data_IF_299308888713
#
_entry.id   IF_299308888713
#
_cell.length_a   1.000
_cell.length_b   1.000
_cell.length_c   1.000
_cell.angle_alpha   90.00
_cell.angle_beta   90.00
_cell.angle_gamma   90.00
#
_symmetry.space_group_name_H-M   'P 1'
#
loop_
_entity.id
_entity.type
_entity.pdbx_description
1 polymer ?
#
# COMPACT_ATOMS: atom_id res chain seq x y z
N UNK A 1 -28.94 -64.07 -25.05
CA UNK A 1 -28.09 -63.32 -25.62
C UNK A 1 -27.10 -62.84 -24.34
N UNK A 2 -26.76 -63.14 -23.26
CA UNK A 2 -25.79 -63.33 -22.32
C UNK A 2 -25.40 -61.63 -22.37
N UNK A 3 -25.00 -61.41 -21.07
CA UNK A 3 -23.95 -60.85 -20.13
C UNK A 3 -24.86 -60.61 -18.89
N UNK A 4 -23.71 -60.25 -17.69
CA UNK A 4 -23.89 -60.59 -16.62
C UNK A 4 -23.53 -59.83 -15.46
N UNK A 5 -24.56 -59.90 -14.37
CA UNK A 5 -24.23 -58.98 -13.27
C UNK A 5 -22.51 -59.46 -12.40
N UNK A 6 -22.31 -58.10 -11.92
CA UNK A 6 -21.09 -58.04 -11.34
C UNK A 6 -21.27 -58.08 -9.90
N UNK A 7 -20.57 -58.68 -8.86
CA UNK A 7 -20.70 -59.27 -8.04
C UNK A 7 -18.99 -58.08 -7.01
N UNK A 8 -18.92 -57.11 -6.05
CA UNK A 8 -18.00 -56.49 -5.24
C UNK A 8 -17.17 -57.53 -4.43
N UNK A 9 -15.75 -57.75 -4.49
CA UNK A 9 -14.64 -58.02 -3.71
C UNK A 9 -14.78 -57.10 -2.21
N UNK A 10 -14.99 -57.90 -1.10
CA UNK A 10 -14.77 -57.29 0.36
C UNK A 10 -12.86 -57.61 0.19
N UNK A 11 -12.58 -56.05 1.01
CA UNK A 11 -10.92 -56.21 1.29
C UNK A 11 -11.29 -56.49 3.32
N UNK A 12 -10.62 -57.67 3.68
CA UNK A 12 -10.65 -57.97 5.12
C UNK A 12 -9.46 -57.14 5.18
N UNK A 13 -9.14 -56.36 6.02
CA UNK A 13 -7.70 -56.00 7.05
C UNK A 13 -7.73 -56.40 8.57
N UNK A 14 -7.28 -57.47 8.76
CA UNK A 14 -6.67 -57.94 10.21
C UNK A 14 -5.23 -57.73 10.60
N UNK A 15 -4.78 -56.87 11.08
CA UNK A 15 -3.27 -57.08 11.86
C UNK A 15 -3.24 -56.06 13.13
N UNK A 16 -3.54 -56.59 14.45
CA UNK A 16 -2.98 -56.51 15.67
C UNK A 16 -1.47 -55.99 15.34
N UNK A 17 -0.53 -55.51 16.39
CA UNK A 17 -0.80 -55.76 17.45
C UNK A 17 0.76 -54.41 18.44
N UNK A 18 0.29 -53.58 19.22
CA UNK A 18 1.03 -53.81 20.33
C UNK A 18 1.85 -52.43 20.14
N UNK A 19 2.64 -51.71 21.14
CA UNK A 19 2.16 -51.71 22.45
C UNK A 19 3.03 -50.04 23.44
N UNK A 20 2.66 -49.83 24.30
CA UNK A 20 2.84 -48.87 24.82
C UNK A 20 2.74 -47.47 25.39
N UNK A 21 2.03 -46.84 26.28
CA UNK A 21 1.96 -47.08 27.76
C UNK A 21 2.26 -45.85 28.71
N UNK A 22 0.91 -45.31 28.51
CA UNK A 22 0.72 -44.36 29.92
C UNK A 22 1.41 -42.99 30.54
N UNK A 23 1.03 -42.16 31.47
CA UNK A 23 -0.44 -42.08 31.49
C UNK A 23 -0.77 -40.19 32.02
N UNK A 24 -2.28 -40.14 31.93
CA UNK A 24 -2.58 -39.05 32.24
C UNK A 24 -2.82 -38.73 33.65
N UNK A 25 -2.71 -37.54 34.24
CA UNK A 25 -3.65 -36.69 34.95
C UNK A 25 -2.56 -35.18 35.83
N UNK A 26 -3.34 -34.74 36.41
CA UNK A 26 -4.48 -33.97 36.26
C UNK A 26 -4.72 -32.30 35.79
N UNK A 27 -6.13 -32.01 35.68
CA UNK A 27 -6.14 -30.40 35.64
C UNK A 27 -5.87 -29.65 37.25
N UNK A 28 -4.96 -28.04 37.02
CA UNK A 28 -4.87 -27.26 37.74
C UNK A 28 -5.18 -26.41 37.36
N UNK A 29 -6.18 -25.49 38.45
CA UNK A 29 -7.05 -24.08 37.79
C UNK A 29 -5.56 -22.95 38.47
N UNK A 30 -5.40 -22.19 37.72
CA UNK A 30 -4.42 -20.91 38.21
C UNK A 30 -6.17 -20.05 37.59
N UNK A 31 -6.13 -19.03 38.61
CA UNK A 31 -6.62 -18.27 38.88
C UNK A 31 -5.60 -16.89 38.91
N UNK A 32 -5.42 -16.03 37.81
CA UNK A 32 -4.70 -14.93 36.98
C UNK A 32 -5.90 -14.19 37.56
N UNK A 33 -5.52 -12.71 37.92
CA UNK A 33 -6.22 -11.97 38.79
C UNK A 33 -5.87 -10.66 37.50
N UNK A 34 -7.02 -10.30 37.51
CA UNK A 34 -7.34 -8.92 36.90
C UNK A 34 -6.06 -7.44 37.23
N UNK A 35 -5.11 -7.34 35.82
CA UNK A 35 -4.82 -5.91 36.00
C UNK A 35 -5.28 -5.18 34.15
N UNK A 36 -6.07 -4.54 34.80
CA UNK A 36 -6.57 -3.18 33.81
C UNK A 36 -5.17 -2.57 33.54
N UNK A 37 -4.96 -2.05 32.47
CA UNK A 37 -3.69 -1.08 31.72
C UNK A 37 -4.35 -1.21 30.71
N UNK A 38 -5.16 -0.17 30.17
CA UNK A 38 -5.21 0.04 28.60
C UNK A 38 -3.92 1.08 28.18
N UNK A 39 -3.74 1.11 27.03
CA UNK A 39 -2.84 2.37 26.44
C UNK A 39 -3.23 2.18 24.88
N UNK A 40 -4.67 2.87 24.60
CA UNK A 40 -4.97 3.60 23.46
C UNK A 40 -3.62 4.57 22.85
N UNK A 41 -3.02 4.79 21.92
CA UNK A 41 -2.62 5.62 21.53
C UNK A 41 -3.59 6.30 20.70
N UNK A 42 -4.40 7.43 20.99
CA UNK A 42 -5.30 8.08 20.50
C UNK A 42 -4.65 9.69 20.24
N UNK A 43 -3.81 9.54 18.80
CA UNK A 43 -3.53 10.73 18.41
C UNK A 43 -4.99 11.79 18.28
N UNK A 44 -5.27 12.99 18.85
CA UNK A 44 -6.27 13.67 18.73
C UNK A 44 -5.36 15.06 18.78
N UNK A 45 -5.59 15.27 16.89
CA UNK A 45 -5.26 16.88 16.59
C UNK A 45 -6.50 17.74 17.28
N UNK A 46 -6.00 18.29 18.41
CA UNK A 46 -6.93 19.70 19.36
C UNK A 46 -6.43 20.81 18.40
N UNK A 47 -6.97 21.53 17.48
CA UNK A 47 -7.16 23.22 17.24
C UNK A 47 -7.87 23.87 18.53
N UNK A 48 -6.84 24.11 18.87
CA UNK A 48 -7.63 25.56 19.92
C UNK A 48 -7.63 26.84 19.14
N UNK A 49 -7.96 27.53 18.71
CA UNK A 49 -8.34 28.81 18.44
C UNK A 49 -8.83 29.43 19.81
N UNK A 50 -7.46 30.68 19.82
CA UNK A 50 -7.38 31.60 21.26
C UNK A 50 -7.92 33.28 20.55
N UNK A 51 -9.11 33.50 20.55
CA UNK A 51 -9.48 34.86 20.36
C UNK A 51 -9.13 35.69 21.85
N UNK A 52 -7.92 36.50 21.30
CA UNK A 52 -7.92 37.93 22.48
C UNK A 52 -8.03 38.80 21.82
N UNK A 53 -8.98 40.05 22.02
CA UNK A 53 -8.82 41.32 21.71
C UNK A 53 -7.52 42.30 22.61
N UNK A 54 -7.24 43.04 21.83
CA UNK A 54 -6.34 44.37 22.18
C UNK A 54 -5.71 45.08 20.85
N UNK A 55 -6.05 46.65 20.79
CA UNK A 55 -6.40 47.19 20.24
C UNK A 55 -5.05 48.09 20.12
N UNK A 56 -3.78 49.05 19.36
CA UNK A 56 -3.55 49.70 19.18
C UNK A 56 -1.99 50.09 18.15
N UNK A 57 -2.28 51.12 17.72
CA UNK A 57 -1.19 51.81 16.73
C UNK A 57 0.38 51.20 17.12
N UNK A 58 1.31 51.16 16.02
CA UNK A 58 2.02 52.13 15.07
C UNK A 58 3.60 51.61 14.78
N UNK A 59 3.65 52.64 13.44
CA UNK A 59 4.49 52.84 12.61
C UNK A 59 5.99 51.86 12.53
N UNK A 60 6.56 51.49 11.25
CA UNK A 60 7.94 51.38 11.10
C UNK A 60 9.15 50.39 11.57
N UNK A 61 9.48 49.46 10.68
CA UNK A 61 10.45 49.67 9.91
C UNK A 61 11.07 48.46 9.67
N UNK A 62 12.15 48.01 8.48
CA UNK A 62 13.03 47.16 8.01
C UNK A 62 13.71 46.48 8.65
N UNK A 63 13.02 45.02 8.88
CA UNK A 63 15.06 44.02 8.43
C UNK A 63 14.33 42.90 7.62
N UNK A 64 15.51 42.74 6.54
CA UNK A 64 15.69 40.97 6.05
C UNK A 64 15.16 39.92 6.81
N UNK A 65 14.45 39.04 5.90
CA UNK A 65 14.37 37.71 6.36
C UNK A 65 14.44 37.02 4.95
N UNK A 66 15.28 36.05 5.41
CA UNK A 66 16.30 34.94 4.61
C UNK A 66 14.90 33.95 3.56
N UNK A 67 15.29 33.67 2.77
CA UNK A 67 15.03 32.10 2.08
C UNK A 67 13.61 31.23 2.72
N UNK A 68 12.60 31.33 3.07
CA UNK A 68 11.98 29.99 2.87
C UNK A 68 10.78 30.07 1.61
N UNK A 69 11.45 29.10 0.50
CA UNK A 69 10.60 29.14 -0.90
C UNK A 69 9.83 27.81 -0.53
N UNK A 70 8.11 28.48 -0.20
CA UNK A 70 7.49 27.29 0.18
C UNK A 70 7.56 25.83 -0.77
N UNK A 71 7.74 24.69 -0.41
CA UNK A 71 7.72 23.77 -0.80
C UNK A 71 6.17 23.50 -0.86
N UNK A 72 5.19 24.05 -0.92
CA UNK A 72 3.49 23.45 -1.33
C UNK A 72 3.53 22.52 -2.33
N UNK A 73 3.88 21.39 -2.22
CA UNK A 73 4.14 20.47 -2.46
C UNK A 73 2.02 20.38 -3.20
N UNK A 74 1.74 21.19 -4.59
CA UNK A 74 0.41 20.83 -5.09
C UNK A 74 0.30 19.11 -4.68
N UNK A 75 -1.11 18.82 -3.90
CA UNK A 75 -1.36 17.78 -4.00
C UNK A 75 -3.01 17.95 -4.88
N UNK A 76 -2.07 17.61 -6.37
CA UNK A 76 -3.12 17.89 -7.62
C UNK A 76 -4.15 16.79 -7.35
N UNK A 77 -5.75 16.95 -7.93
CA UNK A 77 -6.30 16.16 -7.52
C UNK A 77 -5.95 15.12 -8.03
N UNK A 78 -6.18 14.10 -6.93
CA UNK A 78 -6.28 12.34 -7.01
C UNK A 78 -7.84 11.93 -7.49
N UNK A 79 -7.86 12.19 -9.03
CA UNK A 79 -9.35 11.81 -9.05
C UNK A 79 -9.50 10.30 -8.71
N UNK A 80 -10.84 10.36 -7.65
CA UNK A 80 -11.40 9.09 -7.12
C UNK A 80 -11.35 7.71 -8.45
N UNK A 81 -10.17 6.77 -8.08
CA UNK A 81 -10.15 5.55 -9.09
C UNK A 81 -11.71 4.97 -8.30
N UNK A 82 -12.20 4.97 -9.87
CA UNK A 82 -13.06 3.68 -9.73
C UNK A 82 -13.29 2.22 -10.25
N UNK A 83 -13.25 1.13 -9.20
CA UNK A 83 -13.08 -0.21 -9.85
C UNK A 83 -13.89 -0.41 -11.16
N UNK A 84 -13.35 -0.93 -12.34
CA UNK A 84 -13.84 -1.98 -13.02
C UNK A 84 -14.86 -2.97 -12.48
N UNK A 85 -15.77 -3.56 -13.27
CA UNK A 85 -16.67 -4.61 -12.70
C UNK A 85 -15.55 -5.88 -12.54
N UNK A 86 -15.48 -6.50 -11.66
CA UNK A 86 -15.23 -8.37 -11.19
C UNK A 86 -14.12 -7.37 -10.00
N UNK A 87 -13.91 -6.33 -9.92
CA UNK A 87 -12.97 -5.73 -8.44
C UNK A 87 -13.81 -6.09 -7.48
N UNK A 88 -13.80 -6.72 -6.15
CA UNK A 88 -14.39 -6.38 -5.12
C UNK A 88 -13.99 -5.37 -4.20
N UNK A 89 -15.04 -5.18 -3.47
CA UNK A 89 -14.42 -3.63 -2.27
C UNK A 89 -15.49 -3.79 -1.31
N UNK A 90 -15.12 -3.23 0.21
CA UNK A 90 -16.19 -3.09 1.06
C UNK A 90 -16.49 -1.90 1.05
N UNK A 91 -17.41 -1.38 1.23
CA UNK A 91 -17.97 0.32 1.46
C UNK A 91 -17.60 0.74 2.95
N UNK A 92 -16.69 1.36 3.18
CA UNK A 92 -16.48 1.71 4.60
C UNK A 92 -16.95 3.30 4.79
N UNK A 93 -18.17 3.55 5.53
CA UNK A 93 -18.41 5.10 6.21
C UNK A 93 -17.42 5.92 7.04
N UNK A 94 -16.84 6.71 6.69
CA UNK A 94 -16.69 7.92 7.42
C UNK A 94 -16.99 8.66 8.48
N UNK A 95 -18.03 8.70 9.14
CA UNK A 95 -18.36 8.55 10.66
C UNK A 95 -18.54 7.74 10.65
N UNK A 96 -19.09 6.44 10.70
CA UNK A 96 -19.45 5.01 11.23
C UNK A 96 -18.41 4.02 11.42
N UNK A 97 -17.02 4.28 10.86
CA UNK A 97 -16.20 3.11 10.64
C UNK A 97 -16.94 1.83 10.38
N UNK A 98 -17.85 1.77 10.04
CA UNK A 98 -18.13 0.44 9.50
C UNK A 98 -18.46 0.48 8.04
N UNK A 99 -18.90 -0.92 7.94
CA UNK A 99 -18.87 -1.14 6.71
C UNK A 99 -20.23 -2.07 6.37
N UNK A 100 -20.48 -1.64 4.85
CA UNK A 100 -21.75 -2.23 4.72
C UNK A 100 -21.80 -3.43 4.44
N UNK A 101 -22.56 -4.00 4.91
CA UNK A 101 -23.63 -5.87 4.03
C UNK A 101 -24.66 -5.75 3.59
N UNK A 102 -25.01 -6.94 3.03
CA UNK A 102 -26.45 -7.51 1.97
C UNK A 102 -26.08 -9.35 1.99
N UNK A 103 -27.30 -9.47 2.79
CA UNK A 103 -27.63 -10.94 2.93
C UNK A 103 -28.76 -11.07 2.62
N UNK A 104 -28.90 -12.23 2.48
CA UNK A 104 -30.16 -12.82 1.83
C UNK A 104 -30.63 -13.69 3.38
N UNK A 105 -29.76 -14.56 3.90
CA UNK A 105 -30.07 -15.38 5.17
C UNK A 105 -30.44 -14.97 6.06
N UNK A 106 -30.26 -13.95 6.88
CA UNK A 106 -30.66 -13.63 8.09
C UNK A 106 -31.07 -11.70 8.14
N UNK A 107 -32.35 -11.70 9.03
CA UNK A 107 -32.24 -9.90 9.23
C UNK A 107 -31.57 -9.03 10.04
N UNK A 108 -31.51 -8.09 9.93
CA UNK A 108 -31.58 -7.59 8.87
C UNK A 108 -30.94 -7.64 7.18
N UNK A 109 -31.28 -7.67 6.29
CA UNK A 109 -30.20 -8.32 5.21
C UNK A 109 -29.67 -7.22 4.39
N UNK A 110 -29.96 -6.04 5.10
CA UNK A 110 -28.70 -4.50 4.25
C UNK A 110 -28.52 -4.15 5.61
N UNK A 111 -27.42 -3.53 6.14
CA UNK A 111 -26.60 -2.95 7.35
C UNK A 111 -25.10 -2.72 7.43
N UNK A 112 -24.99 -2.32 8.41
CA UNK A 112 -23.38 -1.89 8.24
C UNK A 112 -23.01 -2.54 9.83
N UNK A 113 -21.53 -3.07 9.69
CA UNK A 113 -21.12 -3.53 10.77
C UNK A 113 -19.58 -2.90 11.05
N UNK A 114 -18.96 -2.77 12.19
CA UNK A 114 -17.97 -2.42 12.29
C UNK A 114 -16.31 -2.87 11.24
N UNK A 115 -15.71 -2.14 10.46
CA UNK A 115 -14.75 -2.84 9.72
C UNK A 115 -13.60 -3.59 9.82
N UNK A 116 -13.54 -4.07 11.18
CA UNK A 116 -13.10 -5.20 12.10
C UNK A 116 -13.63 -6.62 11.97
N UNK A 117 -15.00 -6.86 11.62
CA UNK A 117 -15.30 -7.64 11.19
C UNK A 117 -15.52 -8.06 9.75
N UNK A 118 -14.44 -8.91 9.79
CA UNK A 118 -15.22 -9.80 7.95
C UNK A 118 -15.44 -10.41 7.68
N UNK A 119 -16.59 -10.17 7.07
CA UNK A 119 -17.28 -11.38 6.35
C UNK A 119 -17.70 -11.46 4.83
N UNK A 120 -17.98 -12.43 4.59
CA UNK A 120 -18.87 -12.86 2.59
C UNK A 120 -19.42 -11.51 2.87
N UNK A 121 -20.17 -11.16 3.22
CA UNK A 121 -21.57 -10.61 3.26
C UNK A 121 -20.80 -8.93 2.56
N UNK A 122 -20.00 -8.68 2.69
CA UNK A 122 -19.41 -7.14 3.40
C UNK A 122 -19.08 -6.59 2.01
N UNK A 123 -18.95 -7.40 0.71
CA UNK A 123 -17.94 -7.45 -0.33
C UNK A 123 -19.12 -6.85 -1.52
N UNK A 124 -18.94 -6.16 -2.30
CA UNK A 124 -19.31 -5.46 -3.46
C UNK A 124 -18.67 -5.69 -4.63
N UNK A 125 -19.18 -5.40 -5.98
CA UNK A 125 -18.79 -5.14 -7.06
C UNK A 125 -19.64 -3.64 -7.70
N UNK A 126 -18.95 -3.24 -9.26
CA UNK A 126 -20.03 -2.13 -9.32
C UNK A 126 -20.44 -2.63 -10.76
N UNK A 127 -21.80 -2.49 -11.24
CA UNK A 127 -22.13 -2.69 -12.53
C UNK A 127 -22.00 -1.35 -12.79
N UNK A 128 -21.52 -1.15 -14.11
CA UNK A 128 -21.27 0.40 -15.08
C UNK A 128 -22.43 0.36 -15.79
N UNK A 129 -22.39 1.52 -15.31
CA UNK A 129 -24.20 1.97 -16.41
C UNK A 129 -23.89 2.27 -17.55
N UNK A 130 -24.69 1.92 -18.83
CA UNK A 130 -25.02 2.13 -20.03
C UNK A 130 -25.86 3.07 -20.58
N UNK A 131 -25.48 3.76 -22.15
CA UNK A 131 -27.03 4.58 -22.28
C UNK A 131 -27.27 5.61 -21.44
N UNK A 132 -28.43 6.13 -21.22
CA UNK A 132 -28.80 6.55 -19.96
C UNK A 132 -28.30 6.62 -18.93
N UNK A 133 -27.72 5.85 -18.46
CA UNK A 133 -27.29 5.56 -17.13
C UNK A 133 -25.46 5.33 -17.63
N UNK A 134 -24.96 5.86 -18.35
CA UNK A 134 -23.52 6.03 -18.52
C UNK A 134 -23.21 7.10 -17.29
N UNK A 135 -21.67 6.78 -16.62
CA UNK A 135 -21.60 7.58 -15.28
C UNK A 135 -21.84 7.40 -14.07
N UNK A 136 -23.12 6.28 -13.72
CA UNK A 136 -23.79 6.15 -12.92
C UNK A 136 -23.76 4.09 -12.31
N UNK A 137 -23.38 4.12 -11.55
CA UNK A 137 -23.44 2.35 -11.27
C UNK A 137 -23.72 2.17 -10.32
N UNK A 138 -24.46 0.69 -10.32
CA UNK A 138 -25.15 0.15 -9.36
C UNK A 138 -24.08 -0.82 -8.39
N UNK A 139 -24.40 -1.55 -7.28
CA UNK A 139 -23.27 -1.43 -6.14
C UNK A 139 -24.04 -3.09 -6.07
N UNK A 140 -23.83 -4.05 -6.24
CA UNK A 140 -23.96 -5.63 -6.73
C UNK A 140 -22.86 -6.25 -5.68
N UNK A 141 -23.64 -6.73 -3.80
CA UNK A 141 -23.49 -7.60 -3.56
C UNK A 141 -22.92 -8.93 -3.67
N UNK A 142 -21.77 -9.54 -3.55
CA UNK A 142 -21.28 -10.63 -3.63
C UNK A 142 -21.97 -12.15 -3.48
N UNK A 143 -22.06 -11.92 -2.01
CA UNK A 143 -22.94 -13.06 -1.45
C UNK A 143 -24.88 -13.23 -1.90
N UNK A 144 -25.11 -11.69 -1.73
CA UNK A 144 -26.84 -11.90 -1.76
C UNK A 144 -27.05 -12.12 -3.32
N UNK A 145 -26.15 -11.36 -4.22
CA UNK A 145 -26.30 -11.53 -5.55
C UNK A 145 -27.12 -10.06 -6.41
N UNK A 146 -27.68 -9.38 -5.22
CA UNK A 146 -28.78 -8.11 -5.20
C UNK A 146 -27.76 -6.65 -5.22
N UNK A 147 -28.41 -5.58 -6.00
CA UNK A 147 -27.99 -4.57 -5.96
C UNK A 147 -28.34 -3.49 -4.99
N UNK A 148 -27.96 -2.70 -4.41
CA UNK A 148 -28.38 -1.50 -3.81
C UNK A 148 -29.37 -0.67 -4.31
N UNK A 149 -29.88 -0.28 -3.30
CA UNK A 149 -31.42 0.86 -3.88
C UNK A 149 -31.28 2.35 -2.64
N UNK A 150 -31.49 3.07 -3.38
CA UNK A 150 -31.87 3.94 -2.37
C UNK A 150 -33.27 5.20 -3.00
N UNK A 151 -34.02 5.49 -2.05
CA UNK A 151 -35.53 5.70 -2.34
C UNK A 151 -36.19 6.74 -1.45
N UNK A 152 -37.39 6.95 -1.63
CA UNK A 152 -37.74 8.08 -0.65
C UNK A 152 -39.65 7.94 -0.42
N UNK A 153 -39.94 7.42 -1.51
CA UNK A 153 -41.50 7.01 -1.28
C UNK A 153 -41.95 5.63 -1.27
N UNK A 154 -41.18 4.56 -0.61
CA UNK A 154 -41.78 3.16 -0.29
C UNK A 154 -40.14 2.74 0.69
N UNK A 155 -41.18 2.21 1.87
CA UNK A 155 -39.87 1.86 2.83
C UNK A 155 -39.40 0.48 2.65
N UNK A 156 -38.57 -0.31 3.10
CA UNK A 156 -37.19 0.79 3.44
C UNK A 156 -37.21 1.77 2.44
N UNK A 157 -36.12 2.73 3.12
CA UNK A 157 -35.56 3.39 1.84
C UNK A 157 -34.50 3.25 1.59
N UNK A 158 -33.48 2.80 1.78
CA UNK A 158 -32.66 1.96 1.31
C UNK A 158 -32.34 0.11 1.85
N UNK A 159 -31.85 -0.21 0.56
CA UNK A 159 -31.89 -2.05 1.23
C UNK A 159 -31.54 -2.50 -0.51
N UNK A 160 -31.83 -3.95 -0.70
CA UNK A 160 -30.98 -4.40 -2.29
C UNK A 160 -32.25 -5.24 -2.50
N UNK A 161 -32.14 -5.13 -4.18
CA UNK A 161 -33.19 -6.01 -4.83
C UNK A 161 -32.19 -6.88 -5.95
N UNK A 162 -33.12 -7.65 -6.57
CA UNK A 162 -32.33 -8.93 -7.67
C UNK A 162 -32.52 -7.45 -9.13
N UNK A 163 -32.65 -8.34 -10.13
CA UNK A 163 -32.62 -7.55 -11.36
C UNK A 163 -31.15 -6.57 -12.04
N UNK A 164 -30.01 -7.08 -11.34
CA UNK A 164 -28.80 -6.00 -11.90
C UNK A 164 -28.66 -4.61 -12.49
N UNK A 165 -30.10 -3.67 -11.43
CA UNK A 165 -29.88 -2.64 -11.88
C UNK A 165 -31.13 -2.25 -12.51
N UNK A 166 -32.09 -3.09 -12.52
CA UNK A 166 -33.65 -2.85 -13.53
C UNK A 166 -33.88 -1.54 -13.19
N UNK A 167 -33.96 -0.74 -11.99
CA UNK A 167 -34.91 0.35 -11.29
C UNK A 167 -34.09 1.53 -11.43
N UNK A 168 -34.42 2.71 -11.26
CA UNK A 168 -33.41 3.71 -11.28
C UNK A 168 -33.17 4.23 -10.14
N UNK A 169 -33.77 3.69 -8.97
CA UNK A 169 -33.39 3.75 -7.28
C UNK A 169 -32.11 2.70 -7.40
N UNK A 170 -31.56 1.91 -8.45
CA UNK A 170 -30.13 1.13 -8.04
C UNK A 170 -29.26 1.91 -8.62
N UNK A 171 -28.99 3.21 -8.87
CA UNK A 171 -28.05 3.27 -10.07
C UNK A 171 -27.40 4.60 -8.62
N UNK A 172 -26.22 5.01 -8.98
CA UNK A 172 -25.40 5.89 -7.59
C UNK A 172 -24.34 6.66 -8.72
N UNK A 173 -24.29 7.99 -8.76
CA UNK A 173 -23.43 8.89 -9.27
C UNK A 173 -22.37 8.88 -7.57
N UNK A 174 -20.61 8.50 -7.58
CA UNK A 174 -20.00 8.50 -6.93
C UNK A 174 -19.49 9.97 -6.99
N UNK A 175 -20.10 10.93 -6.13
CA UNK A 175 -19.47 12.32 -6.32
C UNK A 175 -17.81 12.23 -5.32
N UNK A 176 -16.78 12.97 -5.97
CA UNK A 176 -15.80 12.70 -4.53
C UNK A 176 -15.81 14.01 -4.05
N UNK A 177 -15.57 13.53 -2.46
CA UNK A 177 -15.45 14.84 -1.96
C UNK A 177 -14.79 15.98 -1.59
N UNK A 178 -14.11 16.87 -0.94
CA UNK A 178 -13.01 17.69 -1.37
C UNK A 178 -12.86 18.32 0.30
N UNK A 179 -11.84 18.78 0.16
CA UNK A 179 -10.86 19.56 1.46
C UNK A 179 -10.82 17.93 2.15
N UNK A 180 -11.10 17.94 3.79
CA UNK A 180 -10.56 16.55 4.59
C UNK A 180 -11.55 15.64 3.91
N UNK A 181 -12.16 15.68 2.90
CA UNK A 181 -12.92 14.27 2.15
C UNK A 181 -12.65 14.14 0.61
N UNK A 182 -10.99 14.40 0.65
CA UNK A 182 -11.11 14.67 -0.85
C UNK A 182 -10.12 13.00 -0.89
N UNK A 183 -10.31 11.39 0.02
CA UNK A 183 -10.32 10.71 -0.44
C UNK A 183 -11.29 9.77 -0.41
N UNK A 184 -12.40 10.36 0.12
CA UNK A 184 -14.42 9.96 0.31
C UNK A 184 -14.83 10.34 -0.82
N UNK A 185 -15.92 10.04 -0.99
CA UNK A 185 -17.00 10.30 -1.90
C UNK A 185 -18.61 9.86 -1.17
N UNK A 186 -19.58 10.75 -1.90
CA UNK A 186 -20.64 10.34 -1.53
C UNK A 186 -21.53 9.16 -2.39
N UNK A 187 -22.59 8.48 -1.91
CA UNK A 187 -23.26 7.87 -2.94
C UNK A 187 -24.82 8.63 -3.17
N UNK A 188 -24.87 9.39 -4.64
CA UNK A 188 -25.85 9.87 -4.86
C UNK A 188 -26.41 8.91 -5.68
N UNK A 189 -28.12 8.76 -5.56
CA UNK A 189 -29.11 8.50 -6.28
C UNK A 189 -29.42 9.40 -6.77
N UNK A 190 -29.22 9.79 -8.43
CA UNK A 190 -29.81 10.85 -9.11
C UNK A 190 -31.28 10.86 -9.39
N UNK A 191 -32.21 9.95 -9.89
CA UNK A 191 -33.71 9.77 -10.28
C UNK A 191 -34.27 10.07 -8.65
N UNK A 192 -33.95 10.33 -7.67
CA UNK A 192 -34.85 10.75 -6.56
C UNK A 192 -33.90 11.86 -5.70
N UNK A 193 -32.86 12.40 -5.93
CA UNK A 193 -31.43 13.18 -5.31
C UNK A 193 -31.70 13.11 -4.02
N UNK A 194 -31.14 11.79 -3.93
CA UNK A 194 -30.70 11.57 -2.16
C UNK A 194 -29.54 10.76 -2.41
N UNK A 195 -28.35 11.32 -1.17
CA UNK A 195 -27.22 10.40 -0.73
C UNK A 195 -27.61 9.69 0.23
N UNK A 196 -26.76 8.32 0.01
CA UNK A 196 -26.71 7.17 1.25
C UNK A 196 -25.98 8.03 2.21
N UNK A 197 -26.31 7.54 3.85
CA UNK A 197 -25.54 8.06 4.94
C UNK A 197 -24.93 6.92 5.68
N UNK A 198 -24.19 6.77 6.29
CA UNK A 198 -23.68 5.82 6.94
C UNK A 198 -23.25 6.56 8.75
N UNK A 199 -24.22 5.87 9.87
CA UNK A 199 -23.29 6.70 10.95
C UNK A 199 -24.17 5.72 12.37
N UNK A 200 -23.52 5.79 13.14
CA UNK A 200 -23.97 5.69 14.45
C UNK A 200 -24.62 6.37 15.84
N UNK A 201 -24.57 7.12 15.72
CA UNK A 201 -24.90 8.33 16.39
C UNK A 201 -26.40 8.57 16.36
N UNK A 202 -27.18 7.89 15.44
CA UNK A 202 -28.48 8.15 15.51
C UNK A 202 -29.20 6.94 14.89
N UNK A 203 -30.33 6.25 15.01
CA UNK A 203 -31.58 5.20 14.11
C UNK A 203 -31.88 6.18 13.16
N UNK A 204 -32.49 5.65 11.74
CA UNK A 204 -31.61 4.34 11.23
C UNK A 204 -30.12 5.00 10.95
N UNK A 205 -28.94 4.13 11.23
CA UNK A 205 -27.85 3.72 10.99
C UNK A 205 -27.21 3.47 9.72
N UNK A 206 -27.99 3.28 8.76
CA UNK A 206 -27.58 3.87 7.47
C UNK A 206 -28.91 3.81 6.39
N UNK A 207 -29.10 4.78 5.80
CA UNK A 207 -30.43 5.40 5.20
C UNK A 207 -29.62 6.18 4.43
N UNK A 208 -31.07 7.03 4.08
CA UNK A 208 -30.67 7.92 3.10
C UNK A 208 -31.26 9.37 3.31
N UNK A 209 -30.86 10.93 2.49
CA UNK A 209 -31.04 12.15 2.64
C UNK A 209 -31.25 12.66 1.96
N UNK A 210 -31.43 13.80 1.58
CA UNK A 210 -31.52 14.78 0.89
C UNK A 210 -30.24 15.21 0.04
N UNK A 211 -29.76 14.79 -1.48
CA UNK A 211 -28.27 15.51 -1.47
C UNK A 211 -27.88 16.53 -1.28
N UNK A 212 -28.77 17.63 -1.30
CA UNK A 212 -28.16 18.81 -0.54
C UNK A 212 -27.92 19.20 0.74
N UNK A 213 -28.05 18.65 1.23
CA UNK A 213 -27.79 18.34 2.62
C UNK A 213 -26.40 17.79 2.32
N UNK A 214 -25.50 17.94 3.29
CA UNK A 214 -23.73 17.88 3.04
C UNK A 214 -23.25 17.80 4.30
N UNK A 215 -23.62 16.61 4.95
CA UNK A 215 -22.84 15.98 6.22
C UNK A 215 -21.74 15.01 6.21
N UNK A 216 -21.09 14.73 7.56
CA UNK A 216 -19.90 14.07 7.26
C UNK A 216 -19.83 12.70 7.40
N UNK A 217 -21.63 12.04 7.74
CA UNK A 217 -21.38 10.88 7.23
C UNK A 217 -22.45 10.31 6.22
N UNK A 218 -22.13 11.00 5.04
CA UNK A 218 -22.50 11.12 3.29
C UNK A 218 -21.35 10.21 2.85
N UNK A 219 -20.23 9.90 3.53
CA UNK A 219 -19.10 10.00 3.05
C UNK A 219 -18.71 8.42 3.10
N UNK A 220 -18.20 8.02 2.06
CA UNK A 220 -17.85 6.27 1.83
C UNK A 220 -16.69 6.33 1.32
N UNK A 221 -15.97 5.31 1.65
CA UNK A 221 -14.33 5.26 0.75
C UNK A 221 -14.17 3.54 0.49
N UNK A 222 -13.57 3.44 -0.55
CA UNK A 222 -13.58 1.44 -1.29
C UNK A 222 -12.45 1.08 -0.02
N UNK A 223 -12.77 0.08 0.77
CA UNK A 223 -11.62 -1.04 1.02
C UNK A 223 -11.70 -2.14 -0.34
N UNK A 224 -10.70 -2.32 -1.36
CA UNK A 224 -10.79 -3.27 -2.02
C UNK A 224 -10.09 -4.60 -1.28
N UNK A 225 -10.63 -5.96 -1.91
CA UNK A 225 -10.07 -7.14 -1.72
C UNK A 225 -8.16 -7.21 -1.69
N UNK A 226 -8.35 -8.47 -1.54
CA UNK A 226 -6.77 -8.44 -1.56
C UNK A 226 -6.36 -8.77 -3.40
N UNK A 227 -5.24 -8.29 -3.43
CA UNK A 227 -4.66 -8.21 -5.05
C UNK A 227 -3.19 -8.61 -4.77
N UNK A 228 -3.13 -9.44 -5.95
CA UNK A 228 -1.61 -10.20 -5.94
C UNK A 228 -1.23 -8.92 -6.93
N UNK A 229 0.13 -8.58 -6.83
CA UNK A 229 1.31 -8.00 -7.54
C UNK A 229 1.74 -8.67 -8.50
N UNK A 230 1.91 -9.03 -9.99
CA UNK A 230 2.12 -10.06 -10.86
C UNK A 230 3.24 -9.10 -11.55
N UNK A 231 3.21 -8.26 -11.52
CA UNK A 231 4.99 -7.23 -12.44
C UNK A 231 5.08 -5.71 -11.66
N UNK A 232 5.71 -5.82 -11.86
CA UNK A 232 6.29 -4.38 -11.69
C UNK A 232 7.12 -4.05 -13.37
N UNK A 233 6.81 -3.25 -14.43
CA UNK A 233 7.69 -2.41 -15.29
C UNK A 233 7.99 -1.13 -14.71
N UNK A 234 9.47 -1.02 -14.75
CA UNK A 234 9.71 0.04 -14.76
C UNK A 234 10.65 0.66 -16.01
N UNK A 235 9.65 1.90 -16.14
CA UNK A 235 10.34 3.10 -17.53
C UNK A 235 11.94 3.25 -16.75
N UNK A 236 12.82 2.39 -17.54
CA UNK A 236 14.47 2.72 -17.36
C UNK A 236 14.72 3.56 -17.93
N UNK A 237 14.29 4.27 -19.27
CA UNK A 237 14.69 4.96 -20.17
C UNK A 237 14.58 6.49 -19.89
N UNK A 238 13.30 6.60 -18.42
CA UNK A 238 12.59 7.59 -17.91
C UNK A 238 13.42 8.00 -16.57
N UNK A 239 14.44 6.93 -16.17
CA UNK A 239 14.85 7.13 -14.97
C UNK A 239 15.95 8.62 -14.57
N UNK A 240 16.36 9.05 -13.65
CA UNK A 240 16.80 9.95 -13.13
C UNK A 240 17.79 10.14 -12.42
N UNK A 241 18.95 10.41 -11.72
CA UNK A 241 20.00 10.67 -11.20
C UNK A 241 19.59 12.00 -10.49
N UNK A 242 19.07 11.96 -9.39
CA UNK A 242 18.73 13.53 -8.76
C UNK A 242 19.69 13.98 -8.14
N UNK A 243 20.14 13.30 -7.14
CA UNK A 243 21.70 13.63 -6.72
C UNK A 243 22.65 12.22 -6.47
N UNK A 244 23.75 12.96 -6.56
CA UNK A 244 25.10 12.29 -7.15
C UNK A 244 26.05 12.83 -6.67
N UNK A 245 27.11 12.45 -5.27
CA UNK A 245 27.89 12.91 -4.45
C UNK A 245 28.67 11.35 -4.38
N UNK A 246 30.01 11.70 -5.06
CA UNK A 246 31.63 10.70 -4.43
C UNK A 246 31.61 10.18 -2.76
N UNK A 247 31.33 8.51 -2.70
CA UNK A 247 32.49 8.06 -1.79
C UNK A 247 33.38 7.59 -1.68
N UNK A 248 34.03 7.40 -0.85
CA UNK A 248 35.34 6.71 -0.38
C UNK A 248 34.63 5.68 0.64
N UNK A 249 34.80 4.30 -0.02
CA UNK A 249 34.09 3.51 0.91
C UNK A 249 35.57 2.47 1.94
N UNK A 250 37.17 2.80 0.57
CA UNK A 250 38.07 2.35 2.05
C UNK A 250 39.21 2.90 1.16
N UNK A 251 39.91 3.37 2.11
CA UNK A 251 41.63 3.53 1.91
C UNK A 251 42.18 3.08 2.54
N UNK A 252 44.00 2.87 1.88
CA UNK A 252 45.28 2.51 2.79
C UNK A 252 46.57 2.49 1.90
N UNK A 253 47.26 3.26 2.40
CA UNK A 253 48.81 3.43 2.13
C UNK A 253 49.65 2.58 2.61
N UNK A 254 50.63 2.47 1.27
CA UNK A 254 51.99 1.77 1.41
C UNK A 254 53.10 2.76 1.42
N UNK A 255 53.54 2.46 2.52
CA UNK A 255 54.93 3.46 2.66
C UNK A 255 56.49 2.65 2.29
N UNK A 256 56.79 3.08 1.18
CA UNK A 256 57.85 2.00 0.61
C UNK A 256 59.30 2.67 1.34
N UNK A 257 59.96 2.23 2.93
CA UNK A 257 61.17 2.73 2.97
C UNK A 257 62.32 2.22 2.40
N UNK A 258 62.62 1.07 2.28
CA UNK A 258 63.34 0.28 1.37
C UNK A 258 63.91 0.73 0.19
N UNK A 259 65.09 -0.11 -0.05
CA UNK A 259 65.68 0.02 -1.53
C UNK A 259 65.30 -0.96 -2.38
N UNK A 260 64.22 -2.01 -2.07
CA UNK A 260 63.47 -2.96 -3.07
C UNK A 260 61.81 -2.75 -3.01
N UNK A 261 61.67 -3.31 -4.06
CA UNK A 261 59.55 -3.14 -4.20
C UNK A 261 59.21 -3.89 -2.74
N UNK A 262 57.96 -3.03 -2.03
CA UNK A 262 57.08 -3.90 -1.23
C UNK A 262 55.80 -3.99 -1.70
N UNK A 263 55.21 -4.99 -1.82
CA UNK A 263 54.01 -4.82 -2.33
C UNK A 263 53.25 -5.82 -0.91
N UNK A 264 51.54 -4.67 -0.67
CA UNK A 264 50.78 -5.12 0.34
C UNK A 264 48.93 -5.72 -0.61
N UNK A 265 48.61 -6.65 0.14
CA UNK A 265 47.15 -6.73 -0.49
C UNK A 265 46.05 -6.05 0.12
N UNK A 266 45.37 -5.19 -0.84
CA UNK A 266 43.94 -4.32 -0.69
C UNK A 266 43.00 -4.96 -0.45
N UNK A 267 42.23 -4.92 0.64
CA UNK A 267 41.19 -5.71 0.83
C UNK A 267 39.53 -4.89 0.89
N UNK A 268 38.77 -4.66 0.48
CA UNK A 268 37.74 -3.92 0.52
C UNK A 268 36.79 -5.61 1.11
N UNK A 269 35.71 -4.79 2.00
CA UNK A 269 35.06 -5.20 2.82
C UNK A 269 33.99 -4.10 3.70
N UNK A 270 33.07 -3.38 2.96
CA UNK A 270 32.29 -2.68 3.07
C UNK A 270 30.77 -2.51 2.56
N UNK A 271 29.74 -2.31 3.55
CA UNK A 271 28.35 -2.19 3.25
C UNK A 271 27.80 -0.81 3.31
N UNK A 272 27.39 -0.55 2.04
CA UNK A 272 26.56 0.49 1.96
C UNK A 272 25.10 0.26 2.25
N UNK A 273 24.30 1.34 3.01
CA UNK A 273 22.87 1.30 3.34
C UNK A 273 21.73 2.17 1.86
N UNK A 274 20.87 1.25 1.31
CA UNK A 274 20.44 1.82 0.25
C UNK A 274 19.05 2.37 0.40
N UNK A 275 18.24 2.52 0.16
CA UNK A 275 16.54 3.04 0.54
C UNK A 275 15.55 2.97 -1.00
N UNK A 276 14.75 2.17 -0.66
CA UNK A 276 13.68 1.81 -1.72
C UNK A 276 12.36 2.32 -0.85
N UNK A 277 11.77 2.88 -2.21
CA UNK A 277 9.92 3.57 -1.94
C UNK A 277 9.40 3.14 -3.17
N UNK A 278 8.18 2.95 -3.08
CA UNK A 278 7.21 2.87 -4.39
C UNK A 278 6.15 4.17 -4.08
N UNK A 279 5.95 5.15 -4.40
CA UNK A 279 5.02 6.33 -4.42
C UNK A 279 3.76 6.19 -5.52
N UNK A 280 2.39 6.16 -5.24
CA UNK A 280 1.75 6.48 -6.72
C UNK A 280 1.81 7.13 -6.98
N UNK A 281 1.11 7.48 -8.53
CA UNK A 281 0.85 8.27 -8.83
C UNK A 281 -0.51 8.32 -9.56
N UNK A 282 -1.23 7.25 -10.03
CA UNK A 282 -2.74 7.42 -10.73
C UNK A 282 -2.28 5.52 -11.09
N UNK A 283 -4.21 5.47 -11.26
CA UNK A 283 -4.42 4.03 -11.03
C UNK A 283 -5.20 3.78 -10.13
N UNK A 284 -5.23 2.09 -10.06
CA UNK A 284 -5.70 1.85 -8.97
C UNK A 284 -5.10 1.72 -7.68
N UNK A 285 -5.48 1.78 -6.59
CA UNK A 285 -5.52 2.62 -5.30
C UNK A 285 -4.79 1.25 -4.64
N UNK A 286 -3.50 0.82 -4.21
CA UNK A 286 -2.91 -0.14 -3.91
C UNK A 286 -2.83 0.47 -2.17
N UNK A 287 -3.35 -1.14 -1.21
CA UNK A 287 -3.63 -0.35 0.36
C UNK A 287 -1.85 -0.10 1.06
N UNK A 288 -1.91 0.77 1.49
CA UNK A 288 -0.57 1.36 2.54
C UNK A 288 -0.48 0.05 3.11
N UNK A 289 1.15 -0.34 2.85
CA UNK A 289 1.20 -1.51 3.85
C UNK A 289 1.25 -3.04 3.66
N UNK A 290 0.64 -2.86 1.85
CA UNK A 290 0.87 -4.20 1.04
C UNK A 290 1.78 -4.15 0.81
N UNK A 291 2.27 -6.12 0.99
CA UNK A 291 4.01 -6.10 0.80
C UNK A 291 3.75 -7.08 -0.39
N UNK A 292 4.83 -6.83 -1.29
CA UNK A 292 5.32 -7.83 -2.80
C UNK A 292 6.59 -7.79 -2.68
N UNK A 293 7.09 -8.05 -3.87
CA UNK A 293 8.49 -9.11 -4.26
C UNK A 293 8.65 -7.90 -5.33
N UNK A 294 10.07 -7.38 -5.62
CA UNK A 294 10.33 -6.95 -7.17
C UNK A 294 11.75 -6.54 -7.08
N UNK A 295 12.24 -7.13 -8.40
CA UNK A 295 13.57 -6.58 -8.20
C UNK A 295 13.77 -4.74 -8.11
N UNK A 296 14.73 -4.03 -7.96
CA UNK A 296 15.00 -2.39 -8.09
C UNK A 296 15.57 -1.85 -8.83
N UNK A 297 15.53 -0.56 -9.51
CA UNK A 297 16.03 -0.49 -10.17
C UNK A 297 17.49 0.37 -9.44
N UNK A 298 18.95 -0.13 -10.58
CA UNK A 298 19.95 0.39 -10.40
C UNK A 298 20.85 0.84 -11.30
N UNK A 299 21.74 1.47 -11.03
CA UNK A 299 22.75 1.84 -11.98
C UNK A 299 23.89 0.65 -12.73
N UNK A 300 23.97 0.43 -13.43
CA UNK A 300 24.97 -0.72 -14.41
C UNK A 300 25.87 -0.04 -15.50
N UNK A 301 26.89 0.16 -15.41
CA UNK A 301 27.99 0.41 -16.67
C UNK A 301 26.97 2.12 -17.43
N UNK A 302 27.07 3.11 -16.77
CA UNK A 302 25.93 3.92 -17.03
C UNK A 302 24.43 4.03 -17.14
N UNK A 303 24.01 2.93 -17.32
CA UNK A 303 22.33 2.48 -17.45
C UNK A 303 21.54 2.32 -16.31
N UNK A 304 20.65 2.33 -16.37
CA UNK A 304 19.80 2.08 -15.24
C UNK A 304 19.41 0.59 -16.33
N UNK A 305 19.19 -0.24 -15.26
CA UNK A 305 18.60 -1.83 -15.07
C UNK A 305 17.99 -2.36 -13.92
N UNK A 306 17.43 -3.64 -13.91
CA UNK A 306 17.10 -3.60 -12.63
C UNK A 306 17.72 -4.84 -11.84
N UNK A 307 18.00 -4.71 -10.53
CA UNK A 307 18.74 -5.80 -9.79
C UNK A 307 17.61 -6.54 -9.33
N UNK A 308 17.77 -7.57 -9.74
CA UNK A 308 16.56 -8.70 -9.11
C UNK A 308 16.91 -9.51 -8.67
N UNK A 309 16.69 -9.25 -7.33
CA UNK A 309 16.68 -9.75 -5.70
C UNK A 309 15.74 -10.97 -5.73
N UNK A 310 15.48 -11.90 -5.04
CA UNK A 310 14.86 -12.88 -4.71
C UNK A 310 13.88 -12.83 -3.16
N UNK A 311 14.80 -12.13 -2.65
CA UNK A 311 14.72 -12.12 -0.96
C UNK A 311 13.85 -10.92 -0.65
N UNK A 312 14.20 -9.53 -1.41
CA UNK A 312 13.31 -8.46 -0.62
C UNK A 312 12.29 -8.37 -0.85
N UNK A 313 11.27 -8.30 0.37
CA UNK A 313 10.10 -8.23 0.21
C UNK A 313 9.83 -6.69 0.52
N UNK A 314 9.13 -5.68 -0.14
CA UNK A 314 8.60 -4.66 0.17
C UNK A 314 7.47 -4.22 0.25
N UNK A 315 7.22 -3.13 0.41
CA UNK A 315 6.02 -2.69 1.28
C UNK A 315 5.99 -1.28 0.65
N UNK A 316 4.20 -1.46 0.46
CA UNK A 316 3.60 -0.39 -0.82
C UNK A 316 3.72 0.99 0.47
N UNK A 317 3.98 2.47 0.14
CA UNK A 317 3.80 2.99 0.38
C UNK A 317 4.65 3.81 1.11
N UNK A 318 5.46 2.87 1.84
CA UNK A 318 6.76 2.70 3.32
C UNK A 318 7.87 3.09 2.74
N UNK A 319 8.89 3.49 2.57
CA UNK A 319 10.09 3.51 2.87
C UNK A 319 10.90 2.64 3.79
N UNK A 320 11.77 1.29 2.69
CA UNK A 320 12.51 0.35 3.28
C UNK A 320 13.55 0.49 2.95
N UNK A 321 14.74 -0.04 4.10
CA UNK A 321 15.65 0.22 3.29
C UNK A 321 16.84 -1.22 3.57
N UNK A 322 17.93 -1.55 2.85
CA UNK A 322 18.71 -2.82 2.82
C UNK A 322 20.14 -2.41 2.63
N UNK A 323 21.47 -3.28 3.41
CA UNK A 323 22.61 -3.77 2.66
C UNK A 323 22.98 -3.97 1.37
N UNK A 324 23.88 -2.93 0.85
CA UNK A 324 24.73 -3.10 -0.47
C UNK A 324 26.22 -3.73 0.24
N UNK A 325 26.84 -5.18 -0.30
CA UNK A 325 28.10 -5.35 0.23
C UNK A 325 28.82 -4.77 -0.89
N UNK A 326 29.98 -4.22 -0.58
CA UNK A 326 31.34 -4.49 -1.86
C UNK A 326 32.55 -5.46 -1.26
N UNK A 327 33.23 -6.13 -2.35
CA UNK A 327 34.01 -6.58 -2.16
C UNK A 327 35.20 -6.55 -2.85
N UNK A 328 35.87 -6.20 -2.80
CA UNK A 328 37.29 -6.65 -3.58
C UNK A 328 39.03 -6.83 -3.06
N UNK A 329 39.98 -7.37 -3.55
CA UNK A 329 41.20 -8.15 -3.63
C UNK A 329 41.95 -7.66 -4.48
N UNK A 330 43.14 -6.61 -4.08
CA UNK A 330 44.31 -6.11 -5.29
C UNK A 330 45.40 -6.28 -4.70
N UNK A 331 46.32 -6.82 -5.40
CA UNK A 331 48.07 -6.21 -5.06
C UNK A 331 48.17 -4.85 -5.01
N UNK A 332 48.56 -4.23 -4.34
CA UNK A 332 48.99 -2.50 -4.29
C UNK A 332 50.78 -2.41 -4.03
N UNK A 333 52.14 -2.30 -4.91
CA UNK A 333 53.20 -2.16 -5.08
C UNK A 333 53.58 -0.84 -4.90
N UNK A 334 54.53 -1.02 -4.02
CA UNK A 334 55.69 0.87 -4.11
C UNK A 334 56.94 0.51 -4.08
N UNK A 335 57.07 0.89 -5.21
CA UNK A 335 58.72 0.69 -5.61
C UNK A 335 59.55 1.31 -4.81
N UNK A 336 61.10 1.35 -4.83
CA UNK A 336 62.06 1.84 -3.52
C UNK A 336 61.38 3.46 -3.00
N UNK A 337 61.63 3.68 -1.73
CA UNK A 337 61.15 5.14 -1.50
C UNK A 337 59.63 5.70 -1.77
N UNK A 338 58.99 4.82 -2.74
CA UNK A 338 57.50 5.73 -2.88
C UNK A 338 56.43 5.15 -1.94
N UNK A 339 55.62 6.55 -1.76
CA UNK A 339 54.41 6.26 -1.08
C UNK A 339 53.25 6.03 -2.01
N UNK A 340 52.50 4.97 -1.97
CA UNK A 340 51.24 4.51 -2.59
C UNK A 340 50.12 5.21 -1.91
N UNK A 341 48.91 5.29 -2.53
CA UNK A 341 47.90 4.98 -2.10
C UNK A 341 46.46 4.80 -2.64
N UNK A 342 46.05 3.49 -2.41
CA UNK A 342 45.10 3.08 -3.15
C UNK A 342 43.40 2.98 -2.11
N UNK A 343 42.43 3.85 -3.22
CA UNK A 343 41.41 4.54 -3.14
C UNK A 343 40.43 3.58 -3.34
N UNK A 344 39.46 2.80 -2.58
CA UNK A 344 38.35 2.66 -3.51
C UNK A 344 37.26 3.72 -2.97
N UNK A 345 36.26 3.87 -4.05
CA UNK A 345 35.07 4.98 -4.21
C UNK A 345 33.77 4.21 -4.42
N UNK A 346 32.36 4.32 -4.44
CA UNK A 346 31.35 4.90 -5.21
C UNK A 346 30.75 5.99 -5.44
N UNK A 347 29.83 6.26 -6.44
CA UNK A 347 28.89 7.20 -6.13
C UNK A 347 27.61 6.81 -5.61
N UNK A 348 27.34 8.00 -4.85
CA UNK A 348 26.16 7.73 -3.76
C UNK A 348 25.14 8.48 -4.64
N UNK A 349 23.96 8.44 -4.13
CA UNK A 349 22.98 8.86 -4.63
C UNK A 349 21.49 8.95 -4.80
N UNK A 350 20.54 9.71 -4.93
CA UNK A 350 19.02 9.08 -5.01
C UNK A 350 18.31 9.08 -6.79
N UNK A 351 18.10 7.99 -6.85
CA UNK A 351 17.50 7.87 -7.63
C UNK A 351 16.20 7.71 -7.98
N UNK A 352 15.37 7.90 -8.99
CA UNK A 352 14.38 8.24 -9.68
C UNK A 352 14.19 7.78 -10.77
N UNK A 353 13.08 6.23 -10.80
CA UNK A 353 12.46 5.89 -11.93
C UNK A 353 11.06 5.86 -11.59
N UNK A 354 9.85 5.97 -12.53
CA UNK A 354 8.58 5.75 -12.99
C UNK A 354 8.36 4.23 -13.87
N UNK A 355 7.05 3.60 -13.04
CA UNK A 355 7.00 2.55 -12.69
C UNK A 355 5.27 2.34 -13.34
N UNK A 356 5.03 1.04 -13.43
CA UNK A 356 4.17 0.49 -14.32
C UNK A 356 3.69 -0.54 -13.36
N UNK A 357 2.56 -0.84 -12.66
CA UNK A 357 2.18 -2.36 -11.33
C UNK A 357 1.32 -3.11 -11.67
N UNK A 358 1.41 -3.98 -11.94
CA UNK A 358 0.18 -4.98 -12.83
C UNK A 358 -0.05 -5.62 -11.87
N UNK A 359 -1.81 -5.49 -11.14
CA UNK A 359 -2.19 -6.50 -10.44
C UNK A 359 -3.48 -7.39 -11.20
N UNK A 360 -3.44 -8.83 -9.94
CA UNK A 360 -5.33 -9.08 -10.36
C UNK A 360 -5.61 -9.01 -8.77
N UNK A 361 -6.99 -9.61 -8.75
CA UNK A 361 -7.82 -9.80 -7.92
C UNK A 361 -7.72 -10.98 -7.80
N UNK A 362 -7.35 -11.80 -6.09
CA UNK A 362 -7.10 -13.20 -5.70
C UNK A 362 -8.32 -13.94 -5.87
N UNK A 363 -9.43 -13.47 -5.95
CA UNK A 363 -10.72 -14.02 -6.06
C UNK A 363 -11.57 -14.24 -7.52
N UNK A 364 -11.21 -13.70 -8.48
CA UNK A 364 -11.39 -13.29 -10.15
C UNK A 364 -10.33 -12.70 -10.94
N UNK A 365 -9.38 -13.00 -10.93
CA UNK A 365 -8.25 -12.78 -11.69
C UNK A 365 -8.73 -11.56 -12.76
N UNK A 366 -9.57 -10.42 -12.32
CA UNK A 366 -9.51 -9.09 -12.94
C UNK A 366 -8.23 -8.28 -13.10
N UNK A 367 -7.89 -7.84 -13.73
CA UNK A 367 -6.42 -7.18 -13.87
C UNK A 367 -6.89 -5.33 -14.12
N UNK A 368 -6.12 -5.46 -13.03
CA UNK A 368 -5.68 -3.29 -12.78
C UNK A 368 -4.33 -3.34 -13.08
N UNK A 369 -4.41 -1.73 -13.00
CA UNK A 369 -2.61 -1.25 -13.27
C UNK A 369 -2.98 0.07 -12.07
N UNK A 370 -1.57 0.01 -11.75
CA UNK A 370 -1.00 1.19 -10.91
C UNK A 370 0.11 1.60 -11.98
N UNK A 371 -0.20 3.03 -11.40
CA UNK A 371 1.36 3.35 -12.37
C UNK A 371 1.45 4.58 -10.96
N UNK A 372 3.20 4.76 -10.78
CA UNK A 372 3.76 5.65 -9.66
C UNK A 372 5.59 5.73 -10.30
N UNK A 373 6.08 6.25 -8.95
CA UNK A 373 7.44 6.83 -9.12
C UNK A 373 8.31 5.57 -8.11
N UNK A 374 9.23 5.38 -8.27
CA UNK A 374 10.07 4.63 -7.29
C UNK A 374 11.12 5.06 -6.97
N UNK A 375 11.79 5.51 -5.84
CA UNK A 375 12.72 6.15 -5.12
C UNK A 375 13.45 5.63 -4.49
N UNK A 376 15.21 5.84 -4.40
CA UNK A 376 16.06 5.14 -3.60
C UNK A 376 17.21 5.85 -3.45
N UNK A 377 17.78 5.92 -2.51
CA UNK A 377 19.41 5.82 -2.20
C UNK A 377 19.94 4.36 -2.76
N UNK A 378 20.69 4.87 -4.00
CA UNK A 378 21.38 3.92 -4.39
C UNK A 378 22.97 4.11 -4.60
N UNK A 379 24.15 3.10 -4.68
CA UNK A 379 25.41 3.59 -4.92
C UNK A 379 25.83 2.37 -6.35
N UNK A 380 26.64 3.30 -7.27
CA UNK A 380 27.24 3.36 -8.62
C UNK A 380 28.32 3.44 -8.75
N UNK A 381 28.98 3.34 -9.76
CA UNK A 381 30.29 3.27 -10.46
C UNK A 381 31.36 3.02 -9.08
N UNK A 382 31.43 1.59 -8.63
CA UNK A 382 32.80 1.05 -8.14
C UNK A 382 33.84 1.49 -9.09
N UNK A 383 35.33 1.98 -8.35
CA UNK A 383 36.39 2.61 -8.69
C UNK A 383 37.33 2.74 -7.84
N UNK A 384 38.48 1.76 -8.21
CA UNK A 384 39.89 1.80 -7.69
C UNK A 384 40.57 2.58 -8.52
N UNK A 385 41.19 3.22 -7.26
CA UNK A 385 42.26 4.29 -7.70
C UNK A 385 43.65 3.92 -6.63
N UNK A 386 44.87 4.03 -7.53
CA UNK A 386 46.24 3.88 -6.85
C UNK A 386 46.73 5.20 -7.51
N UNK A 387 47.38 5.83 -6.41
CA UNK A 387 48.42 7.16 -6.89
C UNK A 387 49.59 6.76 -6.11
N UNK A 388 51.03 7.25 -6.93
CA UNK A 388 52.10 6.98 -6.52
C UNK A 388 52.55 8.40 -6.02
N UNK A 389 53.29 8.51 -5.10
CA UNK A 389 53.80 10.12 -4.89
C UNK A 389 55.26 9.81 -4.15
N UNK A 390 56.45 10.24 -5.35
CA UNK A 390 57.69 10.31 -4.62
C UNK A 390 57.72 10.97 -3.45
N UNK A 391 58.74 10.80 -2.04
CA UNK A 391 58.87 11.66 -1.23
C UNK A 391 60.00 13.27 -1.98
#
# INVERSE_FOLDING_TARGET
MNFPVADEPRVTHDCESALLGYPFLPLRSLRVRHFTRGHQISQVYKYASNEHRGDIDSTSSSTSQTAQTLYTFNMSNQDLYIPPQGIYFRLLGYVSENVIFSRTAQEPQVGQIPVQSVHSDQWFTLIHGTGNRKGTYAIKGKVSGNVLFSRVKASPYVGHIGGNGQYDDNWFILEPGKGQYAKQFRLITPSVGVALFSRTHLKPHLGNISKGQIHSDHHFSFIFEDMKVDKIEYHLNLGKIVSSTPLVIASQTLTNHTNHEQEMSFELNETATHTTTFEYSTGFTVTIGATFKAGIPVIAETEFTVEVSTTNQWTWGEQTSFSKSYTATFPVKAGPHETVHAVSSVNKGELEVPFTMYLSSKSTGTKVETKGTWRGVSTWDLRHTVTAGTK
#
